data_IF_956372401178
#
_entry.id   IF_956372401178
#
_cell.length_a   1.000
_cell.length_b   1.000
_cell.length_c   1.000
_cell.angle_alpha   90.00
_cell.angle_beta   90.00
_cell.angle_gamma   90.00
#
_symmetry.space_group_name_H-M   'P 1'
#
loop_
_entity.id
_entity.type
_entity.pdbx_description
1 polymer ?
#
# COMPACT_ATOMS: atom_id res chain seq x y z
N UNK A 1 -11.80 -1.03 13.48
CA UNK A 1 -11.03 -0.33 13.05
C UNK A 1 -11.28 -0.42 11.74
N UNK A 2 -11.10 0.57 10.52
CA UNK A 2 -11.08 0.02 8.73
C UNK A 2 -9.95 0.43 8.90
N UNK A 3 -9.84 -0.49 7.57
CA UNK A 3 -8.54 0.34 6.57
C UNK A 3 -8.84 -0.14 5.08
N UNK A 4 -8.03 -0.05 4.32
CA UNK A 4 -7.99 0.22 3.16
C UNK A 4 -6.76 0.24 1.88
N UNK A 5 -6.54 -0.24 0.72
CA UNK A 5 -5.35 -0.47 0.24
C UNK A 5 -6.00 -0.09 -0.89
N UNK A 6 -4.84 0.57 -1.59
CA UNK A 6 -5.57 0.99 -3.25
C UNK A 6 -4.08 1.51 -4.10
N UNK A 7 -4.08 1.31 -5.40
CA UNK A 7 -3.48 1.59 -6.48
C UNK A 7 -3.27 2.92 -7.46
N UNK A 8 -2.49 3.65 -7.71
CA UNK A 8 -3.18 4.28 -8.78
C UNK A 8 -1.86 4.72 -9.70
N UNK A 9 -1.87 5.30 -11.12
CA UNK A 9 -1.24 5.68 -11.98
C UNK A 9 -0.40 7.05 -11.27
N UNK A 10 0.65 7.51 -11.02
CA UNK A 10 0.89 9.00 -10.92
C UNK A 10 0.98 9.78 -12.04
N UNK A 11 0.81 10.83 -12.00
CA UNK A 11 0.55 11.40 -12.80
C UNK A 11 1.44 12.42 -12.60
N UNK A 12 2.86 11.99 -11.44
CA UNK A 12 3.71 13.53 -10.47
C UNK A 12 4.95 12.44 -10.82
N UNK A 13 6.02 13.33 -11.61
CA UNK A 13 7.28 12.17 -11.78
C UNK A 13 8.19 11.88 -10.09
N UNK A 14 8.42 10.61 -9.99
CA UNK A 14 9.46 10.34 -8.92
C UNK A 14 10.52 11.14 -8.45
N UNK A 15 11.00 11.17 -6.81
CA UNK A 15 12.06 12.24 -6.44
C UNK A 15 12.12 14.01 -7.08
N UNK A 16 10.68 13.99 -7.66
CA UNK A 16 10.40 15.24 -7.53
C UNK A 16 9.75 16.24 -6.27
N UNK A 17 9.86 17.21 -6.49
CA UNK A 17 9.58 18.22 -5.33
C UNK A 17 7.91 18.44 -5.26
N UNK A 18 7.33 17.93 -6.42
CA UNK A 18 5.12 17.63 -6.04
C UNK A 18 5.05 16.52 -5.70
N UNK A 19 6.13 15.26 -5.71
CA UNK A 19 5.81 14.22 -5.15
C UNK A 19 6.08 14.31 -3.45
N UNK A 20 7.26 15.00 -3.06
CA UNK A 20 7.69 15.29 -2.32
C UNK A 20 6.53 16.34 -1.25
N UNK A 21 5.63 17.56 -2.01
CA UNK A 21 4.74 18.23 -2.02
C UNK A 21 3.22 16.77 -1.27
N UNK A 22 2.99 15.92 -2.60
CA UNK A 22 1.91 15.18 -2.19
C UNK A 22 2.38 14.55 -0.48
N UNK A 23 3.39 13.80 -0.61
CA UNK A 23 3.42 13.02 0.66
C UNK A 23 3.38 13.99 2.03
N UNK A 24 3.81 15.33 2.24
CA UNK A 24 3.62 16.36 3.10
C UNK A 24 2.13 16.34 3.25
N UNK A 25 1.29 16.75 2.22
CA UNK A 25 -0.12 17.12 2.34
C UNK A 25 -0.47 15.59 2.74
N UNK A 26 -0.43 14.42 2.38
CA UNK A 26 -0.88 13.15 2.94
C UNK A 26 -0.68 13.41 4.30
N UNK A 27 0.64 13.13 4.69
CA UNK A 27 0.85 13.21 6.40
C UNK A 27 0.22 14.30 6.79
N UNK A 28 0.15 15.36 6.70
CA UNK A 28 -0.49 16.30 7.59
C UNK A 28 -2.11 16.07 7.53
N UNK A 29 -2.46 15.65 6.35
CA UNK A 29 -4.31 15.88 6.46
C UNK A 29 -4.81 14.20 7.23
N UNK A 30 -3.56 13.27 6.94
CA UNK A 30 -3.79 11.98 7.23
C UNK A 30 -3.96 11.95 9.25
N UNK A 31 -3.04 12.61 9.27
CA UNK A 31 -2.71 12.57 10.99
C UNK A 31 -3.88 13.38 11.58
N UNK A 32 -4.76 14.64 10.93
CA UNK A 32 -5.59 15.62 11.13
C UNK A 32 -6.61 14.47 11.22
N UNK A 33 -6.69 13.18 10.41
CA UNK A 33 -8.36 12.46 10.18
C UNK A 33 -8.02 11.73 11.22
N UNK A 34 -6.77 11.27 11.79
CA UNK A 34 -6.76 10.00 12.73
C UNK A 34 -6.41 8.50 12.40
N UNK A 35 -5.81 9.16 10.34
CA UNK A 35 -5.48 7.58 9.51
C UNK A 35 -3.86 7.69 9.86
N UNK A 36 -3.73 6.17 10.07
CA UNK A 36 -2.37 6.06 9.76
C UNK A 36 -1.91 5.25 8.29
N UNK A 37 -0.78 4.98 8.15
CA UNK A 37 -0.40 4.34 6.92
C UNK A 37 1.02 3.97 6.17
N UNK A 38 1.15 3.52 5.22
CA UNK A 38 2.36 3.96 3.77
C UNK A 38 1.97 4.16 2.64
N UNK A 39 2.35 4.92 2.37
CA UNK A 39 2.68 5.61 1.12
C UNK A 39 3.90 4.63 0.17
N UNK A 40 3.68 4.82 -1.09
CA UNK A 40 4.77 3.95 -1.86
C UNK A 40 4.48 4.67 -3.29
N UNK A 41 5.88 5.21 -3.78
CA UNK A 41 5.95 5.84 -4.98
C UNK A 41 6.98 5.19 -5.95
N UNK A 42 6.85 4.66 -6.78
CA UNK A 42 7.90 3.85 -7.36
C UNK A 42 6.96 3.57 -9.03
N UNK A 43 7.52 3.47 -9.89
CA UNK A 43 7.50 3.30 -11.40
C UNK A 43 6.40 3.77 -12.20
N UNK A 44 5.84 4.90 -11.40
CA UNK A 44 4.54 5.92 -11.65
C UNK A 44 3.42 5.22 -11.38
N UNK A 45 3.41 4.99 -10.05
CA UNK A 45 2.19 4.19 -9.45
C UNK A 45 2.24 4.18 -8.01
N UNK A 46 1.44 5.00 -7.67
CA UNK A 46 1.09 5.35 -5.67
C UNK A 46 0.87 4.17 -5.46
N UNK A 47 0.92 3.20 -4.17
CA UNK A 47 0.28 2.56 -3.74
C UNK A 47 0.49 2.74 -1.99
N UNK A 48 -1.42 2.72 -1.36
CA UNK A 48 -1.12 3.35 0.09
C UNK A 48 -1.93 2.31 1.00
N UNK A 49 -1.50 1.96 1.70
CA UNK A 49 -2.15 1.13 2.88
C UNK A 49 -2.89 2.30 4.02
N UNK A 50 -4.00 2.72 3.94
CA UNK A 50 -4.30 3.61 5.20
C UNK A 50 -5.55 3.07 6.15
N UNK A 51 -5.58 3.09 7.23
CA UNK A 51 -5.74 2.28 8.96
C UNK A 51 -6.44 3.57 9.58
N UNK A 52 -7.98 3.53 10.03
CA UNK A 52 -8.23 4.37 10.90
C UNK A 52 -9.54 4.28 10.82
N UNK A 53 -10.37 5.25 11.50
CA UNK A 53 -11.64 5.46 12.02
C UNK A 53 -12.64 5.32 10.16
N UNK A 54 -14.02 4.55 10.11
CA UNK A 54 -14.37 4.75 9.28
C UNK A 54 -14.88 5.88 8.38
N UNK A 55 -15.67 6.52 9.02
CA UNK A 55 -15.85 7.66 8.58
C UNK A 55 -14.62 8.79 8.24
N UNK A 56 -13.30 8.79 8.57
CA UNK A 56 -12.25 9.41 8.01
C UNK A 56 -11.43 8.98 6.64
N UNK A 57 -11.97 7.70 6.72
CA UNK A 57 -11.41 6.42 5.63
C UNK A 57 -12.37 6.95 4.22
N UNK A 58 -13.55 6.88 4.44
CA UNK A 58 -14.61 7.29 3.92
C UNK A 58 -14.36 8.61 2.89
N UNK A 59 -14.37 9.58 3.83
CA UNK A 59 -13.43 11.08 3.27
C UNK A 59 -12.37 11.23 2.61
N UNK A 60 -11.57 10.50 2.79
CA UNK A 60 -10.07 10.39 2.27
C UNK A 60 -10.51 9.72 0.89
N UNK A 61 -10.95 8.64 0.69
CA UNK A 61 -11.70 7.94 -0.33
C UNK A 61 -12.20 8.87 -1.29
N UNK A 62 -12.83 9.69 -1.13
CA UNK A 62 -13.86 10.89 -1.70
C UNK A 62 -12.75 11.71 -2.26
N UNK A 63 -11.77 12.02 -1.61
CA UNK A 63 -10.41 13.23 -1.82
C UNK A 63 -9.85 12.52 -3.06
N UNK A 64 -9.30 11.37 -2.80
CA UNK A 64 -8.27 10.02 -3.78
C UNK A 64 -8.96 10.03 -4.99
N UNK A 65 -10.32 10.43 -5.25
CA UNK A 65 -11.55 10.22 -6.67
C UNK A 65 -11.24 11.63 -7.16
N UNK A 66 -10.59 12.61 -6.28
CA UNK A 66 -11.09 14.04 -7.59
C UNK A 66 -9.62 14.57 -7.19
N UNK A 67 -8.63 14.02 -6.71
CA UNK A 67 -7.19 14.25 -6.99
C UNK A 67 -6.57 14.26 -8.46
N UNK A 68 -6.31 15.99 -8.82
CA UNK A 68 -5.63 15.76 -10.36
C UNK A 68 -4.09 14.99 -10.53
N UNK A 69 -3.93 14.91 -9.37
CA UNK A 69 -1.98 14.75 -9.43
C UNK A 69 -2.10 12.88 -9.85
N UNK A 70 -3.05 11.81 -9.36
CA UNK A 70 -3.17 10.96 -10.40
C UNK A 70 -4.75 10.44 -10.85
N UNK A 71 -4.41 8.96 -11.20
CA UNK A 71 -5.08 8.56 -12.29
C UNK A 71 -5.85 7.17 -11.88
N UNK A 72 -6.46 6.32 -12.33
CA UNK A 72 -7.04 4.83 -12.75
C UNK A 72 -7.09 4.76 -11.38
N UNK A 73 -7.49 4.87 -10.14
CA UNK A 73 -7.35 4.66 -8.47
C UNK A 73 -8.17 3.15 -8.75
N UNK A 74 -7.76 2.28 -7.86
CA UNK A 74 -8.12 1.05 -7.93
C UNK A 74 -7.67 0.16 -6.18
N UNK A 75 -9.18 -0.17 -5.89
CA UNK A 75 -9.23 -0.78 -4.78
C UNK A 75 -8.42 -2.15 -4.47
N UNK A 76 -7.60 -2.20 -3.56
CA UNK A 76 -6.71 -3.44 -3.74
C UNK A 76 -7.11 -4.70 -2.34
N UNK A 77 -7.69 -3.69 -1.44
CA UNK A 77 -8.42 -4.62 -0.05
C UNK A 77 -9.15 -3.41 0.15
N UNK A 78 -9.75 -3.95 1.66
CA UNK A 78 -10.45 -3.38 1.95
C UNK A 78 -11.31 -4.19 3.47
N UNK A 79 -11.63 -3.72 4.75
CA UNK A 79 -11.92 -4.33 6.03
C UNK A 79 -11.97 -3.79 6.80
N UNK A 80 -12.12 -4.54 7.96
CA UNK A 80 -12.05 -4.19 9.39
C UNK A 80 -10.79 -5.39 10.48
N UNK A 81 -10.26 -4.48 10.77
CA UNK A 81 -9.40 -4.78 11.80
C UNK A 81 -9.93 -4.56 12.98
N UNK A 82 -9.08 -5.63 14.20
CA UNK A 82 -9.19 -5.06 15.67
C UNK A 82 -8.64 -4.64 16.08
N UNK A 83 -7.12 -4.07 15.63
CA UNK A 83 -6.38 -3.09 15.98
C UNK A 83 -5.58 -2.51 14.47
N UNK A 84 -4.54 -1.45 14.41
CA UNK A 84 -3.67 -1.18 13.96
C UNK A 84 -2.65 -2.01 13.51
N UNK A 85 -2.86 -2.28 12.02
CA UNK A 85 -1.81 -3.95 11.35
C UNK A 85 -0.57 -3.04 11.41
N UNK A 86 -0.26 -1.48 10.83
CA UNK A 86 0.96 -1.16 11.18
C UNK A 86 1.08 -0.42 12.25
N UNK A 87 2.42 -0.33 12.22
CA UNK A 87 3.00 0.94 13.74
C UNK A 87 2.19 1.93 14.33
N UNK A 88 2.28 2.20 15.23
CA UNK A 88 1.47 3.66 15.97
C UNK A 88 2.16 4.80 14.92
N UNK A 89 3.16 4.89 14.16
CA UNK A 89 3.57 6.05 14.03
C UNK A 89 2.75 6.86 12.61
N UNK A 90 2.75 8.11 12.32
CA UNK A 90 2.26 8.60 11.89
C UNK A 90 2.05 7.91 10.24
N UNK A 91 1.70 8.54 8.94
CA UNK A 91 1.65 8.10 7.24
C UNK A 91 2.81 8.13 7.29
N UNK A 92 3.74 7.02 6.98
CA UNK A 92 5.12 7.18 6.58
C UNK A 92 4.75 7.12 4.85
N UNK A 93 6.30 6.95 4.32
CA UNK A 93 6.41 7.25 2.63
C UNK A 93 7.83 7.22 2.67
N UNK A 94 7.75 6.22 1.00
CA UNK A 94 9.11 5.59 1.04
C UNK A 94 8.80 6.13 -0.97
N UNK A 95 10.21 5.95 -1.43
CA UNK A 95 9.99 5.84 -3.46
C UNK A 95 11.36 4.71 -3.18
N UNK A 96 11.44 4.60 -4.62
CA UNK A 96 12.78 3.61 -4.59
C UNK A 96 14.17 3.51 -3.97
N UNK A 97 14.57 4.14 -3.43
CA UNK A 97 15.94 4.65 -3.16
C UNK A 97 15.68 3.91 -1.57
N UNK A 98 14.35 4.03 -0.91
CA UNK A 98 14.20 3.55 0.11
C UNK A 98 13.66 1.86 0.22
N UNK A 99 12.74 1.90 -0.45
CA UNK A 99 12.22 0.35 -1.19
C UNK A 99 11.60 0.02 -2.66
N UNK A 100 12.88 -0.57 -3.54
CA UNK A 100 12.53 -1.08 -5.09
C UNK A 100 11.43 -2.50 -4.69
N UNK A 101 10.42 -2.02 -5.29
CA UNK A 101 9.88 -3.06 -5.21
C UNK A 101 9.92 -4.12 -6.03
N UNK A 102 10.66 -4.27 -6.83
CA UNK A 102 11.58 -5.10 -7.78
C UNK A 102 12.22 -5.94 -6.68
N UNK A 103 13.02 -5.34 -5.96
CA UNK A 103 13.86 -5.72 -4.88
C UNK A 103 13.12 -6.85 -3.45
N UNK A 104 11.84 -6.21 -3.37
CA UNK A 104 11.31 -7.00 -2.60
C UNK A 104 10.05 -7.96 -3.07
N UNK A 105 9.92 -8.02 -4.46
CA UNK A 105 9.03 -9.17 -4.98
C UNK A 105 9.73 -9.89 -5.69
N UNK A 106 11.43 -10.07 -5.56
CA UNK A 106 12.11 -11.50 -6.25
C UNK A 106 12.08 -10.49 -8.39
N UNK A 107 12.33 -9.38 -8.40
CA UNK A 107 12.13 -9.10 -9.77
C UNK A 107 10.61 -8.64 -10.87
N UNK A 108 9.84 -8.92 -9.89
CA UNK A 108 8.39 -8.22 -10.59
C UNK A 108 8.17 -6.80 -10.75
N UNK A 109 7.83 -6.00 -11.56
CA UNK A 109 7.55 -4.75 -11.77
C UNK A 109 6.47 -4.77 -10.69
N UNK A 110 5.84 -3.62 -9.94
CA UNK A 110 4.77 -2.83 -8.63
C UNK A 110 3.53 -3.26 -9.88
N UNK A 111 3.56 -2.42 -10.84
CA UNK A 111 2.29 -2.53 -11.84
C UNK A 111 1.83 -3.47 -12.01
N UNK A 112 2.40 -4.40 -12.08
CA UNK A 112 2.08 -5.98 -12.46
C UNK A 112 1.67 -6.89 -11.37
N UNK A 113 2.32 -6.66 -10.44
CA UNK A 113 2.33 -7.46 -9.35
C UNK A 113 1.51 -7.61 -7.96
N UNK A 114 1.36 -6.10 -8.06
CA UNK A 114 0.34 -5.26 -6.79
C UNK A 114 -0.97 -5.71 -6.80
N UNK A 115 -1.53 -5.62 -7.93
CA UNK A 115 -2.82 -6.33 -8.28
C UNK A 115 -3.02 -7.78 -8.21
N UNK A 116 -1.74 -8.81 -7.96
CA UNK A 116 -2.19 -10.12 -7.51
C UNK A 116 -1.78 -10.28 -6.37
N UNK A 117 -1.35 -9.58 -5.58
CA UNK A 117 -1.09 -9.68 -3.84
C UNK A 117 -2.29 -10.32 -3.28
N UNK A 118 -2.13 -10.98 -2.11
CA UNK A 118 -3.25 -10.95 -0.94
C UNK A 118 -2.98 -10.15 -0.33
N UNK A 119 -3.91 -9.87 0.73
CA UNK A 119 -4.33 -8.51 1.48
C UNK A 119 -3.04 -8.48 2.73
N UNK A 120 -2.64 -10.29 2.91
CA UNK A 120 -1.57 -9.67 4.29
C UNK A 120 -0.03 -9.67 3.27
N UNK A 121 -0.36 -9.69 2.00
CA UNK A 121 1.66 -9.54 1.27
C UNK A 121 1.20 -8.07 1.15
N UNK A 122 0.13 -7.10 0.74
CA UNK A 122 0.09 -5.76 0.99
C UNK A 122 0.80 -5.58 1.69
N UNK A 123 0.27 -5.97 3.37
CA UNK A 123 1.04 -5.37 4.19
C UNK A 123 2.30 -5.35 4.60
N UNK A 124 2.71 -6.59 4.17
CA UNK A 124 3.80 -7.15 4.74
C UNK A 124 5.28 -6.10 3.71
N UNK A 125 4.37 -5.89 2.22
CA UNK A 125 5.26 -4.92 1.54
C UNK A 125 5.59 -3.49 2.60
N UNK A 126 4.04 -3.02 2.99
CA UNK A 126 3.80 -1.99 3.79
C UNK A 126 5.25 -2.06 4.98
N UNK A 127 4.82 -2.87 5.83
CA UNK A 127 6.03 -3.54 6.59
C UNK A 127 7.38 -2.96 6.86
N UNK A 128 7.59 -4.03 5.46
CA UNK A 128 9.20 -3.55 5.15
C UNK A 128 9.37 -2.35 4.27
N UNK A 129 8.72 -1.32 3.46
CA UNK A 129 8.69 -0.52 3.64
C UNK A 129 8.93 0.36 4.95
N UNK A 130 8.02 0.46 6.08
CA UNK A 130 8.58 1.25 7.27
C UNK A 130 9.50 1.20 8.55
N UNK A 131 9.94 -0.41 8.04
CA UNK A 131 11.60 -0.68 8.77
C UNK A 131 12.68 -0.21 8.14
N UNK A 132 12.54 -0.21 6.51
CA UNK A 132 13.20 0.40 5.28
C UNK A 132 13.07 2.02 5.85
N UNK A 133 12.10 2.98 6.28
CA UNK A 133 12.39 4.90 6.43
C UNK A 133 12.94 4.61 7.66
N UNK A 134 12.96 3.54 8.21
CA UNK A 134 13.54 3.86 9.79
C UNK A 134 14.57 3.66 9.86
N UNK A 135 15.47 2.75 9.04
CA UNK A 135 16.33 1.96 9.08
C UNK A 135 17.70 3.66 7.92
N UNK A 136 16.94 4.27 7.78
CA UNK A 136 17.56 4.96 6.77
C UNK A 136 18.20 4.03 5.64
N UNK A 137 18.39 3.24 5.12
CA UNK A 137 18.57 2.05 4.21
C UNK A 137 17.82 1.31 4.22
N UNK A 138 17.86 0.76 2.76
CA UNK A 138 16.69 0.05 1.63
C UNK A 138 17.33 -1.72 2.70
N UNK A 139 15.74 -2.04 2.49
CA UNK A 139 15.74 -3.77 3.49
C UNK A 139 16.21 -4.69 2.59
N UNK A 140 17.23 -5.02 2.90
CA UNK A 140 17.91 -6.55 2.07
C UNK A 140 16.83 -6.84 1.12
N UNK A 141 17.28 -6.93 0.15
CA UNK A 141 16.52 -7.50 -0.91
C UNK A 141 16.92 -9.46 -0.55
N UNK A 142 15.44 -10.26 0.11
CA UNK A 142 15.24 -11.22 0.62
C UNK A 142 14.05 -11.96 1.40
N UNK A 143 13.10 -10.77 1.19
CA UNK A 143 11.71 -11.03 2.20
C UNK A 143 10.78 -11.75 1.34
N UNK A 144 11.28 -12.43 0.09
CA UNK A 144 11.00 -13.21 -1.04
C UNK A 144 11.05 -14.74 -0.88
N UNK A 145 10.82 -15.60 -0.08
CA UNK A 145 10.97 -16.57 0.29
C UNK A 145 9.01 -17.73 0.12
N UNK A 146 8.17 -16.78 -0.17
CA UNK A 146 6.93 -17.60 0.46
C UNK A 146 5.99 -16.63 -0.90
N UNK A 147 6.08 -15.90 -1.95
CA UNK A 147 4.72 -15.43 -3.16
C UNK A 147 4.57 -16.10 -4.11
N UNK A 148 5.59 -16.69 -4.39
CA UNK A 148 5.27 -17.31 -5.80
C UNK A 148 4.25 -18.75 -5.85
N UNK A 149 3.82 -19.45 -4.78
CA UNK A 149 3.12 -20.24 -4.95
C UNK A 149 1.77 -19.19 -5.15
N UNK A 150 0.99 -19.09 -6.59
CA UNK A 150 -0.38 -18.99 -7.09
C UNK A 150 -0.87 -19.41 -6.33
N UNK A 151 -2.46 -20.07 -5.85
CA UNK A 151 -3.71 -20.13 -4.85
C UNK A 151 -3.70 -20.70 -6.21
N UNK A 152 -3.97 -22.45 -6.37
CA UNK A 152 -4.69 -23.27 -7.08
C UNK A 152 -5.77 -23.08 -7.16
N UNK A 153 -6.62 -23.29 -8.04
CA UNK A 153 -7.84 -23.43 -8.38
C UNK A 153 -8.91 -24.39 -7.51
N UNK A 154 -9.25 -24.03 -5.99
CA UNK A 154 -9.65 -24.08 -5.23
C UNK A 154 -11.45 -25.50 -5.56
N UNK A 155 -11.30 -26.56 -5.72
CA UNK A 155 -11.91 -27.36 -6.07
C UNK A 155 -13.26 -27.32 -5.62
N UNK A 156 -14.32 -26.83 -5.73
CA UNK A 156 -15.25 -26.22 -5.48
C UNK A 156 -16.42 -27.48 -5.35
N UNK A 157 -15.86 -28.32 -4.62
CA UNK A 157 -16.78 -29.57 -3.80
C UNK A 157 -17.48 -29.64 -2.60
N UNK A 158 -18.55 -29.23 -3.76
CA UNK A 158 -20.12 -28.89 -2.95
C UNK A 158 -20.68 -30.11 -3.53
N UNK A 159 -20.84 -31.12 -2.37
CA UNK A 159 -21.57 -32.16 -2.25
C UNK A 159 -22.24 -32.53 -0.41
N UNK A 160 -23.01 -31.94 -0.51
CA UNK A 160 -24.14 -32.58 0.13
C UNK A 160 -24.44 -33.38 1.50
N UNK A 161 -24.73 -33.29 2.58
CA UNK A 161 -24.56 -34.41 3.65
C UNK A 161 -26.76 -34.31 3.01
N UNK A 162 -26.47 -35.93 3.41
CA UNK A 162 -27.73 -36.93 3.75
C UNK A 162 -27.14 -38.41 4.12
#
# INVERSE_FOLDING_TARGET
>A
MDYFIYISRSLVPTGSSAAAAIFLTARRNNAQAGITGYLHHEDGHFVQVCEGHRTSLVLLYHHLLTDPRHTGLRMLARGSAPGRRLSVWDMAASEEEALRFADWSGGAPLSKLVPRLSEEQLFDFARAGLAAVRAGTPPAPGAVTALTAAPGPGDGGHRRRS
#
